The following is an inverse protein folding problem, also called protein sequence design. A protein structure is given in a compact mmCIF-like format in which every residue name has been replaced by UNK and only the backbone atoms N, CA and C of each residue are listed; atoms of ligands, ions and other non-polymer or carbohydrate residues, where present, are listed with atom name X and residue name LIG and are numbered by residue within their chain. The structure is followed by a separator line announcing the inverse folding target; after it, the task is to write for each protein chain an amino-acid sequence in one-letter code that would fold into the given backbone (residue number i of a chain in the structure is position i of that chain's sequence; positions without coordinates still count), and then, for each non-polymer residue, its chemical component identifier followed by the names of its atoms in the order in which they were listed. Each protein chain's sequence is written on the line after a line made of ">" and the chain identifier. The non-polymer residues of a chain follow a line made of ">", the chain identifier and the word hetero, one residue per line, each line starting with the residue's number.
data_IF_547545558518
#
_entry.id   IF_547545558518
#
_cell.length_a   1.000
_cell.length_b   1.000
_cell.length_c   1.000
_cell.angle_alpha   90.00
_cell.angle_beta   90.00
_cell.angle_gamma   90.00
#
_symmetry.space_group_name_H-M   'P 1'
#
loop_
_entity.id
_entity.type
_entity.pdbx_description
1 polymer ?
#
# COMPACT_ATOMS: atom_id res chain seq x y z
N UNK A 1 1.86 73.15 -19.23
CA UNK A 1 2.57 73.85 -20.46
C UNK A 1 2.85 72.67 -21.38
N UNK A 2 1.70 72.54 -22.07
CA UNK A 2 1.98 71.89 -23.97
C UNK A 2 3.36 71.90 -24.88
N UNK A 3 3.41 71.43 -25.73
CA UNK A 3 2.63 70.79 -26.61
C UNK A 3 3.46 69.27 -27.31
N UNK A 4 2.05 68.64 -28.01
CA UNK A 4 2.26 68.13 -29.03
C UNK A 4 3.06 66.41 -29.26
N UNK A 5 2.77 65.69 -30.19
CA UNK A 5 1.91 65.66 -31.51
C UNK A 5 1.27 63.96 -31.57
N UNK A 6 -0.20 63.77 -31.86
CA UNK A 6 -0.24 62.52 -32.66
C UNK A 6 0.20 62.38 -33.89
N UNK A 7 0.38 60.50 -34.23
CA UNK A 7 0.26 60.07 -35.14
C UNK A 7 -0.68 58.45 -34.71
N UNK A 8 -1.33 57.58 -34.73
CA UNK A 8 -2.55 57.79 -35.76
C UNK A 8 -2.11 56.52 -37.09
N UNK A 9 -2.60 54.97 -36.39
CA UNK A 9 -3.28 54.56 -37.18
C UNK A 9 -3.36 53.22 -36.91
N UNK A 10 -4.90 52.50 -37.02
CA UNK A 10 -5.33 51.36 -38.06
C UNK A 10 -5.67 49.77 -37.60
N UNK A 11 -6.80 49.77 -37.56
CA UNK A 11 -7.35 48.20 -37.21
C UNK A 11 -6.94 47.70 -38.53
N UNK A 12 -7.03 46.16 -38.77
CA UNK A 12 -7.30 45.51 -40.05
C UNK A 12 -8.66 44.78 -39.55
N UNK A 13 -9.60 44.99 -40.28
CA UNK A 13 -10.80 44.11 -39.81
C UNK A 13 -10.65 42.86 -40.65
N UNK A 14 -11.15 41.52 -40.02
CA UNK A 14 -11.24 40.50 -40.95
C UNK A 14 -12.78 39.85 -41.09
N UNK A 15 -13.25 39.13 -41.82
CA UNK A 15 -14.47 38.97 -42.16
C UNK A 15 -15.16 37.72 -41.39
N UNK A 16 -16.67 37.53 -41.33
CA UNK A 16 -17.18 36.37 -40.90
C UNK A 16 -17.66 35.69 -42.20
N UNK A 17 -17.58 34.84 -42.82
CA UNK A 17 -18.32 33.56 -43.15
C UNK A 17 -17.51 32.23 -43.54
N UNK A 18 -18.33 31.17 -43.47
CA UNK A 18 -19.53 30.68 -43.18
C UNK A 18 -19.68 28.99 -43.09
N UNK A 19 -20.89 28.79 -42.41
CA UNK A 19 -20.41 26.89 -42.57
C UNK A 19 -20.96 26.44 -43.94
N UNK A 20 -20.04 25.21 -44.05
CA UNK A 20 -20.80 24.30 -45.04
C UNK A 20 -19.95 22.93 -44.35
N UNK A 21 -20.93 21.91 -44.18
CA UNK A 21 -21.29 20.61 -43.84
C UNK A 21 -20.84 19.80 -45.27
N UNK A 22 -19.67 18.97 -45.30
CA UNK A 22 -19.89 17.58 -45.79
C UNK A 22 -18.40 16.05 -45.77
N UNK A 23 -18.73 15.26 -45.33
CA UNK A 23 -18.24 13.32 -45.60
C UNK A 23 -17.12 13.36 -45.23
N UNK A 24 -16.22 12.69 -44.74
CA UNK A 24 -16.04 11.17 -44.65
C UNK A 24 -14.51 10.88 -45.31
N UNK A 25 -13.73 10.68 -45.16
CA UNK A 25 -13.13 9.84 -45.16
C UNK A 25 -11.93 9.33 -44.44
N UNK A 26 -11.89 8.52 -44.06
CA UNK A 26 -11.47 7.17 -43.17
C UNK A 26 -10.00 6.54 -43.91
N UNK A 27 -9.20 7.04 -43.30
CA UNK A 27 -7.65 7.13 -43.93
C UNK A 27 -7.00 6.00 -42.73
N UNK A 28 -7.30 4.53 -43.15
CA UNK A 28 -6.54 4.18 -42.04
C UNK A 28 -4.82 3.64 -42.23
N UNK A 29 -4.24 4.40 -41.64
CA UNK A 29 -2.65 4.50 -41.01
C UNK A 29 -2.50 3.64 -40.48
N UNK A 30 -1.85 2.05 -41.26
CA UNK A 30 -1.70 0.82 -40.26
C UNK A 30 -0.28 1.11 -40.14
N UNK A 31 -0.15 1.40 -38.67
CA UNK A 31 1.22 1.41 -37.85
C UNK A 31 1.32 -0.53 -37.44
N UNK A 32 2.32 -0.77 -38.49
CA UNK A 32 3.16 -1.83 -37.43
C UNK A 32 3.69 -1.43 -36.82
N UNK A 33 3.21 -1.56 -35.55
CA UNK A 33 3.86 -1.80 -34.25
C UNK A 33 4.83 -3.23 -34.07
N UNK A 34 5.83 -3.19 -34.41
CA UNK A 34 6.59 -4.57 -33.81
C UNK A 34 6.27 -4.39 -32.27
N UNK A 35 5.75 -4.97 -31.84
CA UNK A 35 5.82 -5.55 -29.95
C UNK A 35 6.67 -6.67 -30.29
N UNK A 36 7.65 -6.27 -29.30
CA UNK A 36 8.52 -7.25 -28.75
C UNK A 36 7.88 -8.18 -27.80
N UNK A 37 8.15 -9.12 -28.12
CA UNK A 37 7.74 -9.99 -27.00
C UNK A 37 7.57 -10.10 -25.31
N UNK A 38 6.72 -9.79 -24.64
CA UNK A 38 6.59 -9.47 -23.33
C UNK A 38 6.84 -10.54 -23.23
N UNK A 39 8.31 -11.23 -22.41
CA UNK A 39 7.93 -12.46 -21.72
C UNK A 39 7.21 -12.83 -20.43
N UNK A 40 5.76 -13.22 -20.83
CA UNK A 40 4.43 -13.53 -20.25
C UNK A 40 4.86 -14.92 -19.25
N UNK A 41 5.63 -14.83 -18.87
CA UNK A 41 6.34 -16.19 -17.81
C UNK A 41 4.64 -16.41 -17.40
N UNK A 42 4.20 -17.45 -17.83
CA UNK A 42 2.32 -18.11 -17.79
C UNK A 42 2.80 -18.31 -16.45
N UNK A 43 1.64 -17.24 -15.35
CA UNK A 43 0.73 -17.96 -14.54
C UNK A 43 0.35 -18.86 -14.83
N UNK A 44 0.60 -20.45 -15.15
CA UNK A 44 -0.09 -21.33 -15.43
C UNK A 44 -1.50 -20.82 -14.37
N UNK A 45 -2.73 -21.18 -15.18
CA UNK A 45 -3.83 -20.98 -14.34
C UNK A 45 -4.31 -22.63 -14.15
N UNK A 46 -3.70 -22.60 -12.67
CA UNK A 46 -3.87 -24.04 -12.23
C UNK A 46 -5.55 -24.06 -12.34
N UNK A 47 -6.29 -25.14 -12.90
CA UNK A 47 -7.38 -25.64 -12.77
C UNK A 47 -7.87 -25.41 -10.97
N UNK A 48 -8.74 -24.76 -10.69
CA UNK A 48 -9.04 -24.83 -8.82
C UNK A 48 -9.19 -26.16 -8.83
N UNK A 49 -9.01 -26.93 -7.60
CA UNK A 49 -9.80 -27.66 -7.21
C UNK A 49 -10.76 -27.81 -6.61
N UNK A 50 -12.11 -27.92 -7.49
CA UNK A 50 -13.59 -27.98 -6.57
C UNK A 50 -13.90 -27.88 -5.37
N UNK A 51 -13.18 -28.30 -4.43
CA UNK A 51 -13.57 -28.86 -3.56
C UNK A 51 -12.56 -27.99 -1.69
N UNK A 52 -11.87 -27.03 -2.64
CA UNK A 52 -11.82 -26.00 -1.30
C UNK A 52 -12.63 -24.40 -1.31
N UNK A 53 -13.76 -24.43 -0.24
CA UNK A 53 -14.43 -23.84 -0.03
C UNK A 53 -13.52 -22.46 -0.61
N UNK A 54 -13.40 -21.13 -0.87
CA UNK A 54 -13.32 -19.92 -0.49
C UNK A 54 -13.51 -19.32 0.68
N UNK A 55 -12.39 -19.51 1.21
CA UNK A 55 -12.72 -18.30 2.53
C UNK A 55 -13.01 -17.49 2.25
N UNK A 56 -14.49 -17.31 2.52
CA UNK A 56 -14.82 -15.25 2.23
C UNK A 56 -14.87 -14.90 3.64
N UNK A 57 -14.63 -13.81 4.03
CA UNK A 57 -14.92 -13.16 4.81
C UNK A 57 -15.37 -10.99 4.48
N UNK A 58 -15.88 -10.57 5.51
CA UNK A 58 -16.72 -9.08 5.33
C UNK A 58 -15.94 -8.15 5.90
N UNK A 59 -15.05 -7.68 5.70
CA UNK A 59 -14.48 -6.61 6.04
C UNK A 59 -15.40 -4.63 5.78
N UNK A 60 -16.39 -4.26 6.41
CA UNK A 60 -17.25 -3.55 6.20
C UNK A 60 -17.76 -3.87 5.04
N UNK A 61 -18.64 -3.27 3.86
CA UNK A 61 -19.17 -3.29 2.73
C UNK A 61 -18.00 -4.37 1.50
N UNK A 62 -17.54 -4.85 2.08
CA UNK A 62 -16.48 -5.82 0.81
C UNK A 62 -16.31 -6.74 1.52
N UNK A 63 -16.58 -7.59 0.91
CA UNK A 63 -16.65 -9.23 0.65
C UNK A 63 -15.14 -9.87 0.44
N UNK A 64 -14.41 -10.05 0.60
CA UNK A 64 -12.81 -10.60 0.48
C UNK A 64 -13.13 -12.54 0.60
N UNK A 65 -12.80 -12.60 -0.49
CA UNK A 65 -12.24 -14.51 -0.74
C UNK A 65 -11.30 -14.56 -1.33
N UNK A 66 -10.33 -15.36 -0.14
CA UNK A 66 -9.02 -15.36 -0.07
C UNK A 66 -9.30 -16.82 -0.60
N UNK A 67 -8.84 -16.68 -1.72
CA UNK A 67 -8.37 -17.75 -2.84
C UNK A 67 -7.38 -18.32 -2.96
N UNK A 68 -6.96 -19.75 -2.68
CA UNK A 68 -5.99 -20.34 -2.33
C UNK A 68 -4.42 -19.74 -1.32
N UNK A 69 -5.16 -19.59 -0.13
CA UNK A 69 -3.53 -19.51 1.10
C UNK A 69 -2.59 -20.09 0.51
N UNK A 70 -1.45 -19.05 0.39
CA UNK A 70 -0.07 -19.43 -0.81
C UNK A 70 0.67 -20.92 -0.10
N UNK A 71 0.73 -21.91 -0.97
CA UNK A 71 1.97 -22.97 -0.16
C UNK A 71 2.74 -23.05 0.55
N UNK A 72 2.53 -23.24 1.86
CA UNK A 72 3.39 -23.67 2.79
C UNK A 72 4.32 -24.30 2.51
N UNK A 73 5.62 -23.90 2.03
CA UNK A 73 6.52 -25.41 1.25
C UNK A 73 6.47 -26.21 2.23
N UNK A 74 6.41 -27.45 1.93
CA UNK A 74 6.27 -28.85 2.93
C UNK A 74 7.68 -29.11 3.70
N UNK A 75 8.87 -28.25 2.96
CA UNK A 75 10.34 -28.99 3.27
C UNK A 75 10.05 -27.33 4.58
N UNK A 76 9.90 -26.05 4.56
CA UNK A 76 9.68 -25.25 5.96
C UNK A 76 8.35 -25.59 6.93
N UNK A 77 8.72 -25.69 8.42
CA UNK A 77 7.83 -26.05 9.47
C UNK A 77 7.15 -24.87 9.73
N UNK A 78 7.67 -23.51 8.94
CA UNK A 78 7.07 -22.71 9.54
C UNK A 78 5.52 -21.99 9.15
N UNK A 79 4.61 -21.38 10.19
CA UNK A 79 3.85 -20.92 9.96
C UNK A 79 2.62 -22.58 9.69
N UNK A 80 2.61 -23.64 9.92
CA UNK A 80 1.74 -24.58 9.65
C UNK A 80 0.92 -24.88 11.47
N UNK A 81 -0.21 -24.96 12.23
CA UNK A 81 -0.58 -24.99 12.88
C UNK A 81 -0.53 -26.53 13.39
N UNK A 82 0.63 -27.21 14.11
CA UNK A 82 0.52 -28.69 14.54
C UNK A 82 1.87 -29.44 13.91
N UNK A 83 2.55 -28.68 13.08
CA UNK A 83 4.21 -29.89 12.71
C UNK A 83 4.78 -28.98 12.94
N UNK A 84 4.98 -27.68 13.57
CA UNK A 84 5.99 -26.60 13.64
C UNK A 84 6.85 -27.12 15.24
N UNK A 85 7.84 -28.13 15.23
CA UNK A 85 9.16 -27.93 16.55
C UNK A 85 9.56 -27.03 15.83
N UNK A 86 9.05 -25.62 16.99
CA UNK A 86 9.98 -24.53 17.02
C UNK A 86 11.63 -25.01 18.16
N UNK A 87 12.19 -24.24 17.94
CA UNK A 87 13.48 -24.19 18.63
C UNK A 87 13.34 -23.11 19.61
N UNK A 88 12.68 -23.65 21.07
CA UNK A 88 12.60 -22.88 21.99
C UNK A 88 13.77 -22.43 22.66
N UNK A 89 15.17 -23.28 23.08
CA UNK A 89 16.12 -22.92 23.14
C UNK A 89 16.71 -21.75 22.65
N UNK A 90 16.49 -20.90 21.40
CA UNK A 90 17.30 -20.00 20.77
C UNK A 90 16.02 -18.80 20.52
N UNK A 91 15.02 -18.89 21.55
CA UNK A 91 14.22 -18.09 20.89
C UNK A 91 14.26 -16.25 20.68
N UNK A 92 13.81 -15.67 19.79
CA UNK A 92 14.06 -14.56 19.16
C UNK A 92 12.90 -13.73 20.15
N UNK A 93 13.26 -12.59 20.47
CA UNK A 93 12.34 -11.63 21.30
C UNK A 93 12.86 -9.83 20.75
N UNK A 94 11.50 -9.41 19.54
CA UNK A 94 11.53 -8.35 19.17
C UNK A 94 11.77 -7.17 20.40
N UNK A 95 12.53 -6.50 20.29
CA UNK A 95 12.38 -5.69 21.79
C UNK A 95 12.35 -4.53 21.00
N UNK A 96 11.54 -2.84 21.61
CA UNK A 96 11.41 -1.47 21.10
C UNK A 96 11.84 -0.55 22.32
N UNK A 97 12.78 -0.97 23.30
CA UNK A 97 13.16 0.05 24.33
C UNK A 97 13.79 1.05 23.42
N UNK A 98 13.74 1.13 21.98
CA UNK A 98 14.89 2.11 21.31
C UNK A 98 13.64 3.20 20.80
N UNK A 99 12.76 3.15 21.47
CA UNK A 99 11.20 3.73 20.71
C UNK A 99 11.09 5.33 20.06
N UNK A 100 12.08 6.16 20.94
CA UNK A 100 12.47 7.33 19.67
C UNK A 100 12.69 7.22 18.55
N UNK A 101 13.39 6.45 17.84
CA UNK A 101 13.72 6.35 16.46
C UNK A 101 13.16 5.53 15.53
N UNK A 102 11.99 5.08 16.27
CA UNK A 102 11.51 3.95 15.00
C UNK A 102 9.33 3.93 15.13
N UNK A 103 9.11 4.48 16.40
CA UNK A 103 7.77 4.47 17.11
C UNK A 103 6.26 5.12 16.14
N UNK A 104 6.46 4.93 14.76
CA UNK A 104 5.33 5.15 14.03
C UNK A 104 4.76 3.75 13.69
N UNK A 105 3.50 3.61 13.24
CA UNK A 105 2.64 2.12 13.14
C UNK A 105 3.51 1.21 11.76
N UNK A 106 3.48 1.73 11.14
CA UNK A 106 4.18 1.99 10.00
C UNK A 106 5.60 1.02 9.88
N UNK A 107 6.57 1.47 11.14
CA UNK A 107 7.52 0.82 11.44
C UNK A 107 7.49 -0.47 12.00
N UNK A 108 6.66 -0.04 13.14
CA UNK A 108 6.39 -1.31 13.85
C UNK A 108 5.86 -2.50 13.32
N UNK A 109 4.55 -1.93 12.48
CA UNK A 109 4.36 -3.29 11.66
C UNK A 109 5.36 -4.16 10.87
N UNK A 110 6.41 -3.48 10.17
CA UNK A 110 7.91 -3.89 9.70
C UNK A 110 8.54 -4.56 10.41
N UNK A 111 8.84 -3.97 12.12
CA UNK A 111 9.85 -4.72 12.20
C UNK A 111 9.34 -5.90 13.07
N UNK A 112 7.80 -6.37 13.25
CA UNK A 112 7.52 -7.28 13.55
C UNK A 112 7.41 -8.40 12.39
N UNK A 113 7.52 -7.77 10.67
CA UNK A 113 7.91 -8.73 9.63
C UNK A 113 8.95 -8.59 9.71
N UNK A 114 9.69 -8.44 10.09
CA UNK A 114 11.54 -8.52 10.20
C UNK A 114 11.99 -9.51 10.88
N UNK A 115 11.17 -9.36 12.35
CA UNK A 115 11.50 -10.68 14.06
C UNK A 115 10.90 -11.90 13.15
N UNK A 116 9.86 -12.08 12.49
CA UNK A 116 9.30 -12.82 11.51
C UNK A 116 10.15 -13.91 10.93
N UNK A 117 10.38 -12.69 9.67
CA UNK A 117 11.17 -13.59 8.67
C UNK A 117 12.98 -13.85 9.55
N UNK A 118 13.14 -13.48 10.60
CA UNK A 118 14.53 -13.84 11.61
C UNK A 118 14.37 -14.93 12.23
N UNK A 119 13.19 -15.35 12.66
CA UNK A 119 12.85 -16.59 13.39
C UNK A 119 12.58 -17.74 12.44
N UNK A 120 12.35 -17.05 11.47
CA UNK A 120 11.88 -17.95 10.33
C UNK A 120 13.30 -19.04 9.48
N UNK A 121 14.28 -17.16 9.14
CA UNK A 121 16.05 -18.07 8.88
C UNK A 121 16.61 -18.43 9.41
N UNK A 122 16.29 -18.69 10.98
CA UNK A 122 17.13 -19.05 11.93
C UNK A 122 16.18 -20.58 12.95
N UNK A 123 15.22 -20.55 12.61
CA UNK A 123 14.22 -22.08 12.89
C UNK A 123 14.07 -21.88 14.27
N UNK A 124 14.20 -20.44 14.29
CA UNK A 124 14.10 -20.04 16.49
C UNK A 124 12.55 -20.05 16.29
N UNK A 125 12.25 -19.92 17.47
CA UNK A 125 10.72 -19.45 18.03
C UNK A 125 10.76 -17.41 18.21
N UNK A 126 9.48 -17.02 17.32
CA UNK A 126 9.76 -15.84 17.43
C UNK A 126 8.41 -15.70 18.88
N UNK A 127 9.10 -14.94 19.77
CA UNK A 127 8.69 -14.87 21.12
C UNK A 127 7.69 -13.47 21.49
N UNK A 128 6.55 -13.34 21.55
CA UNK A 128 6.63 -11.71 21.98
C UNK A 128 6.07 -11.28 23.49
N UNK A 129 5.96 -10.38 24.16
CA UNK A 129 5.22 -10.16 25.16
C UNK A 129 4.28 -9.42 25.04
N UNK A 130 3.43 -10.12 26.17
CA UNK A 130 1.92 -9.45 26.19
C UNK A 130 1.67 -7.79 26.19
N UNK A 131 2.57 -7.48 27.00
CA UNK A 131 2.20 -5.82 26.75
C UNK A 131 3.87 -5.07 25.89
N UNK A 132 4.68 -5.81 24.87
CA UNK A 132 5.42 -5.32 23.82
C UNK A 132 4.80 -4.85 22.96
N UNK A 133 5.46 -4.12 22.22
CA UNK A 133 5.38 -3.63 20.81
C UNK A 133 4.49 -4.26 19.72
N UNK A 134 4.50 -5.47 19.20
CA UNK A 134 3.94 -6.59 18.53
C UNK A 134 2.76 -6.62 19.00
N UNK A 135 2.77 -6.93 20.11
CA UNK A 135 1.25 -7.09 20.50
C UNK A 135 0.23 -6.02 20.44
N UNK A 136 0.88 -4.88 20.97
CA UNK A 136 0.17 -3.72 21.18
C UNK A 136 -0.05 -3.09 19.41
N UNK A 137 0.62 -3.08 18.72
CA UNK A 137 0.76 -2.98 17.20
C UNK A 137 -0.52 -3.76 17.13
N UNK A 138 -0.31 -5.04 16.87
CA UNK A 138 -1.68 -6.00 16.69
C UNK A 138 -3.46 -5.46 17.13
N UNK A 139 -2.87 -5.55 18.05
CA UNK A 139 -4.44 -5.23 19.39
C UNK A 139 -5.07 -3.88 18.38
N UNK A 140 -4.11 -2.60 18.21
CA UNK A 140 -4.55 -1.84 17.60
C UNK A 140 -5.44 -1.73 16.12
N UNK A 141 -4.70 -2.98 15.75
CA UNK A 141 -4.44 -2.93 14.14
C UNK A 141 -6.16 -3.97 13.73
N UNK A 142 -6.10 -4.76 14.53
CA UNK A 142 -6.67 -6.11 14.55
C UNK A 142 -7.79 -6.21 15.36
N UNK A 143 -7.69 -5.59 16.91
CA UNK A 143 -8.95 -5.69 17.81
C UNK A 143 -7.86 -5.95 18.98
N UNK A 144 -8.67 -5.82 19.92
CA UNK A 144 -7.77 -5.95 21.35
C UNK A 144 -7.96 -7.28 22.14
N UNK A 145 -8.82 -8.27 21.54
CA UNK A 145 -8.32 -9.90 21.53
C UNK A 145 -7.29 -10.56 20.80
N UNK A 146 -6.40 -10.18 20.42
CA UNK A 146 -4.92 -10.65 19.75
C UNK A 146 -4.51 -11.67 21.13
N UNK A 147 -5.00 -12.79 21.10
CA UNK A 147 -4.49 -13.91 22.07
C UNK A 147 -3.49 -15.10 21.44
N UNK A 148 -3.12 -16.01 22.42
CA UNK A 148 -1.70 -17.00 22.13
C UNK A 148 -2.52 -17.50 21.04
N UNK A 149 -3.58 -17.76 20.66
CA UNK A 149 -4.28 -18.74 19.97
C UNK A 149 -4.16 -18.56 18.16
N UNK A 150 -4.25 -16.89 17.89
CA UNK A 150 -4.12 -16.35 17.26
C UNK A 150 -2.46 -16.36 16.86
N UNK A 151 -1.98 -15.78 17.62
CA UNK A 151 -0.28 -15.33 17.81
C UNK A 151 0.39 -17.03 16.90
N UNK A 152 -0.32 -18.07 17.65
CA UNK A 152 0.50 -19.10 17.62
C UNK A 152 -0.15 -19.83 15.90
N UNK A 153 -1.22 -19.39 15.47
CA UNK A 153 -2.02 -19.64 14.46
C UNK A 153 -1.02 -18.86 13.12
N UNK A 154 0.03 -17.84 13.38
CA UNK A 154 1.01 -17.32 12.45
C UNK A 154 2.01 -17.31 12.63
N UNK A 155 2.51 -18.59 13.71
CA UNK A 155 3.81 -18.81 14.62
C UNK A 155 4.25 -17.89 15.17
N UNK A 156 3.77 -17.56 15.80
CA UNK A 156 4.35 -16.51 17.17
C UNK A 156 3.57 -17.24 18.10
N UNK A 157 4.86 -16.67 19.62
CA UNK A 157 4.50 -17.17 20.73
C UNK A 157 4.24 -15.74 21.96
N UNK A 158 3.08 -16.20 22.50
CA UNK A 158 3.07 -15.02 23.21
C UNK A 158 3.99 -15.45 24.65
N UNK A 159 5.03 -15.03 24.99
CA UNK A 159 5.64 -14.74 26.48
C UNK A 159 5.13 -15.76 27.28
N UNK A 160 5.37 -16.91 27.94
CA UNK A 160 5.16 -17.39 29.17
C UNK A 160 6.32 -17.41 30.26
N UNK A 161 6.36 -16.73 31.20
CA UNK A 161 6.90 -17.05 32.33
C UNK A 161 7.73 -18.65 33.18
N UNK A 162 6.70 -19.60 32.78
CA UNK A 162 6.70 -20.14 33.24
C UNK A 162 7.46 -21.55 32.13
N UNK A 163 7.63 -21.28 31.27
CA UNK A 163 7.90 -21.64 29.65
C UNK A 163 9.45 -21.60 30.29
N UNK A 164 10.90 -23.07 29.87
CA UNK A 164 12.07 -23.01 30.10
C UNK A 164 12.63 -22.52 28.70
N UNK A 165 12.86 -21.25 28.64
CA UNK A 165 13.63 -20.40 27.60
C UNK A 165 15.08 -20.98 27.80
N UNK A 166 16.07 -21.83 27.65
CA UNK A 166 17.44 -22.01 27.66
C UNK A 166 18.43 -20.29 27.42
N UNK A 167 17.85 -19.99 26.36
CA UNK A 167 18.44 -18.75 25.49
C UNK A 167 17.25 -17.87 24.48
N UNK A 168 17.28 -16.70 25.20
CA UNK A 168 16.70 -15.50 24.61
C UNK A 168 17.47 -15.11 24.02
N UNK A 169 17.06 -14.49 22.23
CA UNK A 169 18.19 -13.36 21.86
C UNK A 169 16.96 -12.13 21.94
N UNK A 170 17.12 -11.45 22.85
CA UNK A 170 16.65 -9.87 22.54
C UNK A 170 17.52 -9.47 21.21
N UNK A 171 16.25 -8.76 20.16
CA UNK A 171 16.79 -8.33 19.10
C UNK A 171 16.40 -6.53 18.65
N UNK A 172 17.13 -5.67 19.15
CA UNK A 172 16.48 -4.53 18.92
C UNK A 172 15.93 -4.27 17.17
N UNK A 173 15.02 -2.83 17.45
CA UNK A 173 14.72 -2.61 16.26
C UNK A 173 15.59 -2.42 15.00
N UNK A 174 16.97 -1.71 15.60
CA UNK A 174 18.14 -1.71 14.87
C UNK A 174 18.26 -2.78 14.05
N UNK A 175 18.42 -3.80 14.88
CA UNK A 175 19.37 -4.84 13.79
C UNK A 175 18.40 -5.52 13.49
N UNK A 176 17.08 -5.54 13.45
CA UNK A 176 15.47 -5.62 12.58
C UNK A 176 15.74 -5.30 11.15
N UNK A 177 15.78 -4.19 11.00
CA UNK A 177 16.73 -2.91 9.57
C UNK A 177 17.66 -3.55 9.05
N UNK A 178 18.89 -3.60 9.78
CA UNK A 178 19.77 -4.09 9.19
C UNK A 178 20.27 -4.97 8.87
N UNK A 179 20.13 -6.10 9.17
CA UNK A 179 19.93 -7.66 9.07
C UNK A 179 19.91 -7.94 7.49
N UNK A 180 20.85 -8.40 7.24
CA UNK A 180 20.78 -8.78 5.72
C UNK A 180 20.48 -10.65 5.93
N UNK A 181 19.32 -10.84 5.12
CA UNK A 181 18.83 -11.88 4.79
C UNK A 181 19.76 -13.02 4.32
N UNK A 182 20.61 -13.89 4.75
CA UNK A 182 21.41 -14.67 3.91
C UNK A 182 20.86 -15.75 3.46
N UNK A 183 20.18 -16.15 3.48
CA UNK A 183 19.30 -17.34 3.38
C UNK A 183 18.01 -17.63 2.54
N UNK A 184 16.91 -16.90 3.25
CA UNK A 184 15.55 -17.23 2.37
C UNK A 184 15.45 -16.07 1.26
N UNK A 185 14.70 -16.86 0.38
CA UNK A 185 14.67 -16.20 -1.24
C UNK A 185 13.61 -15.36 -0.91
N UNK A 186 13.16 -14.26 -1.83
CA UNK A 186 12.23 -13.08 -1.59
C UNK A 186 11.14 -13.73 -2.04
N UNK A 187 10.26 -14.98 -2.70
CA UNK A 187 9.52 -15.68 -2.63
C UNK A 187 8.98 -16.55 -1.20
N UNK A 188 9.77 -16.63 -0.57
CA UNK A 188 9.60 -17.38 0.65
C UNK A 188 8.72 -16.44 1.66
N UNK A 189 9.84 -15.30 1.87
CA UNK A 189 8.88 -14.00 2.60
C UNK A 189 8.10 -13.83 2.25
N UNK A 190 8.00 -13.31 0.69
CA UNK A 190 6.45 -13.06 0.20
C UNK A 190 5.58 -14.17 0.56
N UNK A 191 5.80 -15.44 0.60
CA UNK A 191 4.67 -16.00 0.63
C UNK A 191 4.16 -16.20 2.11
N UNK A 192 5.44 -16.24 2.41
CA UNK A 192 4.97 -16.32 4.15
C UNK A 192 4.41 -14.78 4.78
N UNK A 193 4.90 -13.81 4.52
CA UNK A 193 4.27 -12.97 4.61
C UNK A 193 2.93 -12.42 4.45
N UNK A 194 2.39 -13.07 3.01
CA UNK A 194 1.16 -13.45 2.60
C UNK A 194 0.12 -13.94 3.39
N UNK A 195 0.92 -14.98 3.82
CA UNK A 195 -0.01 -15.92 5.09
C UNK A 195 -0.22 -15.48 5.77
N UNK A 196 0.30 -14.88 6.72
CA UNK A 196 0.43 -14.09 8.07
C UNK A 196 -0.70 -12.68 7.74
N UNK A 197 -0.54 -12.00 6.74
CA UNK A 197 -1.34 -11.01 6.31
C UNK A 197 -2.82 -11.31 6.19
N UNK A 198 -3.18 -12.28 5.65
CA UNK A 198 -4.05 -13.05 4.97
C UNK A 198 -5.13 -13.75 6.30
N UNK A 199 -3.91 -13.85 7.05
CA UNK A 199 -4.54 -14.75 8.73
C UNK A 199 -5.11 -13.58 9.12
N UNK A 200 -4.44 -12.51 9.40
CA UNK A 200 -4.86 -11.68 10.02
C UNK A 200 -5.94 -10.70 9.99
N UNK A 201 -6.02 -10.40 8.96
CA UNK A 201 -7.37 -9.83 7.82
C UNK A 201 -8.52 -11.05 8.15
N UNK A 202 -8.40 -12.11 8.41
CA UNK A 202 -9.46 -12.88 8.35
C UNK A 202 -9.96 -13.10 9.67
N UNK A 203 -9.37 -13.03 10.67
CA UNK A 203 -9.20 -12.60 12.07
C UNK A 203 -9.94 -11.37 12.34
N UNK A 204 -9.75 -10.02 11.80
CA UNK A 204 -10.18 -8.59 11.99
C UNK A 204 -11.78 -9.03 11.27
N UNK A 205 -11.86 -9.87 9.90
CA UNK A 205 -13.54 -9.62 9.38
C UNK A 205 -14.28 -10.26 10.19
N UNK A 206 -13.85 -11.41 10.59
CA UNK A 206 -14.63 -12.27 11.86
C UNK A 206 -15.25 -11.10 12.88
N UNK A 207 -14.15 -10.73 13.39
CA UNK A 207 -14.54 -9.53 14.69
C UNK A 207 -15.46 -8.62 14.53
N UNK A 208 -14.71 -7.48 12.96
CA UNK A 208 -16.07 -6.51 12.53
C UNK A 208 -17.69 -7.29 11.87
N UNK A 209 -17.32 -8.79 11.96
CA UNK A 209 -19.21 -9.43 11.47
C UNK A 209 -19.69 -9.07 13.04
N UNK A 210 -18.94 -9.47 14.22
CA UNK A 210 -19.49 -9.74 15.42
C UNK A 210 -19.66 -8.82 16.48
N UNK A 211 -18.71 -7.54 15.97
CA UNK A 211 -19.15 -6.12 17.08
C UNK A 211 -18.89 -5.07 16.56
N UNK A 212 -19.94 -4.36 16.84
CA UNK A 212 -20.63 -2.81 16.36
C UNK A 212 -19.82 -2.42 16.70
N UNK A 213 -18.86 -2.41 17.98
CA UNK A 213 -17.60 -0.97 18.16
C UNK A 213 -16.77 -0.86 17.33
N UNK A 214 -16.37 -2.31 16.95
CA UNK A 214 -15.22 -2.78 16.31
C UNK A 214 -15.01 -1.97 14.89
N UNK A 215 -16.71 -2.65 14.17
CA UNK A 215 -16.95 -2.82 13.13
C UNK A 215 -17.06 -1.25 12.79
N UNK A 216 -17.85 -0.09 13.71
CA UNK A 216 -17.75 1.97 13.64
C UNK A 216 -16.22 2.02 14.01
N UNK A 217 -15.62 1.49 15.01
CA UNK A 217 -14.22 2.20 14.60
C UNK A 217 -13.44 1.45 13.48
N UNK A 218 -13.85 0.73 12.78
CA UNK A 218 -12.87 0.81 11.73
C UNK A 218 -13.62 0.85 10.26
N UNK A 219 -15.10 1.23 10.36
CA UNK A 219 -15.53 1.29 9.11
C UNK A 219 -16.45 2.61 8.87
N UNK A 220 -16.33 3.43 10.09
CA UNK A 220 -16.79 4.80 10.24
C UNK A 220 -16.05 5.84 9.17
N UNK A 221 -14.94 5.29 9.03
CA UNK A 221 -14.26 6.70 8.12
C UNK A 221 -14.83 6.03 6.67
N UNK A 222 -14.86 4.47 6.36
CA UNK A 222 -15.22 4.71 4.95
C UNK A 222 -16.75 5.29 4.72
N UNK A 223 -17.65 4.20 5.95
CA UNK A 223 -18.91 4.90 5.91
C UNK A 223 -19.28 6.62 5.56
N UNK A 224 -18.18 7.32 6.31
CA UNK A 224 -18.33 9.03 6.34
C UNK A 224 -18.13 9.39 4.41
N UNK A 225 -17.15 8.73 4.18
CA UNK A 225 -16.95 9.31 3.02
C UNK A 225 -17.43 8.75 1.13
N UNK A 226 -17.93 7.24 2.05
CA UNK A 226 -18.78 6.80 1.04
C UNK A 226 -19.96 7.85 0.59
N UNK A 227 -20.42 8.25 1.49
CA UNK A 227 -21.73 9.36 1.35
C UNK A 227 -22.83 9.05 0.85
N UNK A 228 -23.14 7.35 0.66
CA UNK A 228 -24.23 6.65 0.02
C UNK A 228 -24.20 6.51 -1.58
N UNK A 229 -22.82 7.59 -1.86
CA UNK A 229 -22.25 7.47 -3.10
C UNK A 229 -21.81 5.91 -3.63
N UNK A 230 -22.45 5.51 -4.48
CA UNK A 230 -21.52 4.07 -5.86
C UNK A 230 -20.50 4.42 -6.44
N UNK A 231 -20.30 5.68 -6.07
CA UNK A 231 -18.80 5.94 -6.86
C UNK A 231 -17.45 4.78 -6.37
N UNK A 232 -16.56 4.70 -6.91
CA UNK A 232 -15.20 4.29 -6.85
C UNK A 232 -14.31 5.23 -5.64
N UNK A 233 -13.31 4.40 -5.01
CA UNK A 233 -12.58 4.26 -4.01
C UNK A 233 -11.18 4.85 -4.10
N UNK A 234 -10.37 6.07 -4.84
CA UNK A 234 -9.27 6.30 -4.84
C UNK A 234 -8.21 7.26 -3.41
N UNK A 235 -7.54 6.44 -2.59
CA UNK A 235 -7.23 6.85 -1.62
C UNK A 235 -5.61 6.76 -2.33
N UNK A 236 -5.11 8.49 -1.77
CA UNK A 236 -3.54 8.48 -1.54
C UNK A 236 -3.19 9.16 -0.33
N UNK A 237 -2.04 8.58 -0.34
CA UNK A 237 -1.58 8.77 0.79
C UNK A 237 0.15 9.59 0.40
N UNK A 238 0.40 10.41 1.38
CA UNK A 238 1.18 11.44 1.26
C UNK A 238 2.28 11.63 2.36
N UNK A 239 3.43 11.63 2.34
CA UNK A 239 4.29 12.38 3.52
C UNK A 239 5.58 13.24 2.81
N UNK A 240 5.99 13.71 3.23
CA UNK A 240 6.81 14.85 3.20
C UNK A 240 8.36 14.28 3.12
N UNK A 241 8.33 13.33 3.70
CA UNK A 241 9.97 12.57 4.06
C UNK A 241 9.88 11.48 2.38
N UNK A 242 11.18 12.27 1.30
CA UNK A 242 11.64 11.07 0.42
C UNK A 242 13.09 10.42 0.33
N UNK A 243 13.34 9.59 0.24
CA UNK A 243 14.58 8.52 0.55
C UNK A 243 15.01 8.98 -0.83
N UNK A 244 16.36 8.91 -1.08
CA UNK A 244 17.24 9.20 -2.04
C UNK A 244 17.67 7.91 -2.96
N UNK A 245 17.61 6.73 -1.98
CA UNK A 245 18.02 4.95 -2.45
C UNK A 245 17.07 4.65 -2.92
N UNK A 246 15.72 4.87 -2.93
CA UNK A 246 14.53 4.62 -3.74
C UNK A 246 14.22 5.34 -4.57
N UNK A 247 14.56 6.68 -5.49
CA UNK A 247 14.88 6.85 -6.72
C UNK A 247 16.39 5.61 -7.47
N UNK A 248 17.21 5.72 -6.89
CA UNK A 248 18.36 4.98 -7.40
C UNK A 248 17.69 3.47 -7.37
N UNK A 249 17.09 2.87 -6.41
CA UNK A 249 16.83 1.54 -6.51
C UNK A 249 15.51 0.98 -7.17
N UNK A 250 14.62 2.01 -7.37
CA UNK A 250 13.51 1.99 -8.08
C UNK A 250 13.06 3.10 -9.18
N UNK A 251 13.99 3.74 -9.73
CA UNK A 251 14.01 4.81 -10.53
C UNK A 251 12.80 5.84 -10.31
N UNK A 252 12.35 5.60 -8.93
CA UNK A 252 11.18 6.91 -8.88
C UNK A 252 11.16 8.32 -9.24
N UNK A 253 10.12 8.87 -9.45
CA UNK A 253 10.09 9.96 -9.63
C UNK A 253 9.88 10.69 -7.92
N UNK A 254 10.98 11.31 -7.65
CA UNK A 254 10.85 12.10 -6.14
C UNK A 254 9.89 12.90 -5.87
N UNK A 255 9.78 13.80 -6.91
CA UNK A 255 9.11 15.31 -6.97
C UNK A 255 8.08 14.84 -7.22
N UNK A 256 7.08 14.08 -8.04
CA UNK A 256 5.67 13.82 -8.23
C UNK A 256 5.16 12.76 -6.65
N UNK A 257 6.33 11.99 -6.11
CA UNK A 257 5.83 11.13 -4.85
C UNK A 257 5.70 12.18 -4.22
N UNK A 258 6.17 13.62 -3.96
CA UNK A 258 6.44 14.03 -3.02
C UNK A 258 4.77 15.16 -2.88
N UNK A 259 5.14 15.71 -4.12
CA UNK A 259 4.04 16.89 -4.67
C UNK A 259 2.92 16.67 -4.79
N UNK A 260 2.65 15.27 -5.48
CA UNK A 260 1.52 14.69 -6.14
C UNK A 260 0.92 16.05 -6.95
N UNK A 261 1.65 16.19 -7.99
CA UNK A 261 0.68 16.82 -8.92
C UNK A 261 -0.63 16.48 -9.54
N UNK A 262 -1.81 17.39 -10.49
CA UNK A 262 -3.00 16.95 -10.39
C UNK A 262 -2.76 16.19 -11.62
N UNK A 263 -2.52 16.25 -12.51
CA UNK A 263 -2.04 15.60 -13.74
C UNK A 263 -1.52 14.28 -13.20
N UNK A 264 -0.42 14.03 -12.37
CA UNK A 264 0.29 12.64 -12.19
C UNK A 264 -1.00 11.51 -11.69
N UNK A 265 -1.87 12.83 -10.82
CA UNK A 265 -3.03 11.49 -10.10
C UNK A 265 -3.95 11.09 -10.68
N UNK A 266 -4.12 12.28 -11.99
CA UNK A 266 -5.36 11.59 -13.06
C UNK A 266 -4.87 10.86 -13.95
N UNK A 267 -3.84 11.28 -14.52
CA UNK A 267 -3.27 10.23 -15.04
C UNK A 267 -3.23 8.55 -14.47
N UNK A 268 -2.48 8.59 -13.38
CA UNK A 268 -2.49 7.14 -12.63
C UNK A 268 -4.21 6.28 -12.34
N UNK A 269 -5.18 7.14 -12.13
CA UNK A 269 -6.68 6.31 -12.56
C UNK A 269 -6.90 6.51 -13.82
N UNK A 270 -6.53 7.33 -14.86
CA UNK A 270 -7.03 6.87 -16.12
C UNK A 270 -6.33 5.74 -16.77
N UNK A 271 -4.70 5.29 -16.28
CA UNK A 271 -4.38 3.89 -16.44
C UNK A 271 -5.02 3.16 -15.89
N UNK A 272 -6.40 2.87 -14.98
CA UNK A 272 -6.88 1.99 -14.39
C UNK A 272 -7.92 1.72 -15.41
N UNK A 273 -9.14 0.98 -14.73
CA UNK A 273 -10.11 1.01 -15.07
C UNK A 273 -11.68 2.12 -14.81
N UNK A 274 -10.78 2.94 -13.78
CA UNK A 274 -11.37 4.32 -13.34
C UNK A 274 -11.17 5.44 -14.20
N UNK A 275 -12.21 6.66 -13.89
CA UNK A 275 -11.92 7.75 -14.43
C UNK A 275 -12.57 8.80 -13.03
N UNK A 276 -11.32 9.84 -12.73
CA UNK A 276 -12.16 10.85 -12.39
C UNK A 276 -13.42 10.97 -11.89
N UNK A 277 -14.36 11.24 -12.52
CA UNK A 277 -15.58 11.61 -12.54
C UNK A 277 -16.45 10.59 -11.54
N UNK A 278 -16.12 9.17 -11.83
CA UNK A 278 -16.78 8.33 -11.35
C UNK A 278 -16.33 8.14 -9.71
N UNK A 279 -14.87 8.74 -9.54
CA UNK A 279 -14.05 7.95 -8.31
C UNK A 279 -14.27 9.24 -7.26
N UNK A 280 -14.32 9.03 -5.61
CA UNK A 280 -13.67 10.25 -4.62
C UNK A 280 -12.46 9.98 -4.14
N UNK A 281 -11.87 10.86 -4.50
CA UNK A 281 -10.67 10.98 -4.61
C UNK A 281 -10.33 11.68 -2.63
N UNK A 282 -9.72 10.33 -2.23
CA UNK A 282 -9.36 10.66 -0.87
C UNK A 282 -7.99 10.72 -0.28
N UNK A 283 -7.20 12.12 0.53
CA UNK A 283 -5.94 11.53 0.86
C UNK A 283 -5.67 11.63 2.22
N UNK A 284 -5.16 10.50 2.82
CA UNK A 284 -4.54 10.69 4.21
C UNK A 284 -2.92 11.32 4.07
N UNK A 285 -2.96 11.61 5.24
CA UNK A 285 -1.39 12.35 5.46
C UNK A 285 -0.92 12.62 6.53
N UNK A 286 0.12 13.05 7.17
CA UNK A 286 0.98 13.09 8.19
C UNK A 286 0.94 14.53 8.95
N UNK A 287 0.05 15.06 8.45
CA UNK A 287 -0.27 16.75 8.28
C UNK A 287 1.36 17.66 8.04
N UNK A 288 2.06 17.27 7.55
CA UNK A 288 3.58 17.86 7.39
C UNK A 288 2.89 19.32 6.26
N UNK A 289 3.56 19.99 6.10
CA UNK A 289 3.62 20.93 5.40
C UNK A 289 3.25 20.71 3.49
N UNK A 290 4.61 19.58 3.27
CA UNK A 290 4.62 19.43 1.77
C UNK A 290 3.83 18.91 1.71
N UNK A 291 2.97 17.64 2.55
CA UNK A 291 1.60 17.16 2.29
C UNK A 291 0.37 18.06 2.53
N UNK A 292 0.40 19.07 3.42
CA UNK A 292 -0.59 19.78 3.04
C UNK A 292 -0.84 20.79 1.86
N UNK A 293 0.05 21.06 1.22
CA UNK A 293 0.44 22.06 0.14
C UNK A 293 0.24 20.60 -0.84
N UNK A 294 0.53 19.54 -0.83
CA UNK A 294 -0.68 18.62 -1.96
C UNK A 294 -1.88 18.57 -1.95
N UNK A 295 -2.27 18.53 -0.47
CA UNK A 295 -3.65 18.53 -0.83
C UNK A 295 -4.57 19.72 -0.70
N UNK A 296 -3.63 20.90 -1.02
CA UNK A 296 -4.87 22.08 -1.21
C UNK A 296 -4.60 22.34 -2.73
N UNK A 297 -3.36 21.98 -3.60
CA UNK A 297 -3.61 21.54 -4.89
C UNK A 297 -4.56 20.72 -5.29
N UNK A 298 -4.49 19.93 -5.10
CA UNK A 298 -5.64 18.79 -5.29
C UNK A 298 -6.79 19.49 -4.69
N UNK A 299 -7.27 20.27 -4.25
CA UNK A 299 -8.53 20.68 -3.60
C UNK A 299 -8.81 21.78 -4.94
N UNK A 300 -7.92 22.40 -5.30
CA UNK A 300 -7.90 23.55 -5.79
C UNK A 300 -8.12 23.63 -7.29
N UNK A 301 -7.63 22.09 -7.90
CA UNK A 301 -7.26 22.03 -9.28
C UNK A 301 -8.48 21.44 -9.97
N UNK A 302 -8.77 21.91 -10.90
CA UNK A 302 -10.53 21.77 -11.99
C UNK A 302 -10.90 20.56 -11.82
N UNK A 303 -9.63 19.48 -11.88
CA UNK A 303 -10.13 18.41 -12.92
C UNK A 303 -10.50 17.73 -11.55
N UNK A 304 -9.55 17.54 -10.51
CA UNK A 304 -9.80 16.86 -8.88
C UNK A 304 -10.84 17.29 -8.51
N UNK A 305 -10.46 18.82 -7.96
CA UNK A 305 -11.20 19.59 -6.43
C UNK A 305 -13.05 18.73 -6.45
N UNK A 306 -13.72 18.74 -7.73
CA UNK A 306 -14.90 18.33 -7.29
C UNK A 306 -15.00 17.02 -7.21
N UNK A 307 -14.25 16.02 -6.89
CA UNK A 307 -14.24 14.80 -6.69
C UNK A 307 -13.07 14.30 -5.22
N UNK A 308 -12.53 15.75 -5.04
CA UNK A 308 -11.02 15.85 -4.01
C UNK A 308 -11.72 15.84 -2.27
N UNK A 309 -11.38 14.73 -1.73
CA UNK A 309 -11.19 15.13 0.16
C UNK A 309 -10.09 14.88 0.83
N UNK A 310 -9.72 15.87 1.60
CA UNK A 310 -8.49 15.53 2.55
C UNK A 310 -9.17 14.84 3.75
N UNK A 311 -8.21 13.94 4.52
CA UNK A 311 -8.94 12.98 6.13
C UNK A 311 -8.66 14.01 7.11
N UNK A 312 -8.98 15.17 7.67
CA UNK A 312 -8.36 15.50 8.55
C UNK A 312 -7.42 14.36 9.48
N UNK A 313 -6.20 14.83 9.43
CA UNK A 313 -5.05 14.12 10.39
C UNK A 313 -5.23 14.20 12.03
N UNK A 314 -6.04 15.43 12.65
CA UNK A 314 -6.58 15.46 14.28
C UNK A 314 -7.56 15.09 14.29
N UNK A 315 -8.12 14.42 13.28
CA UNK A 315 -9.36 13.41 13.44
C UNK A 315 -9.63 12.30 13.42
N UNK A 316 -8.57 11.92 12.29
CA UNK A 316 -8.62 9.93 11.35
C UNK A 316 -7.86 9.29 12.84
N UNK A 317 -8.12 8.66 13.03
CA UNK A 317 -7.76 7.19 13.55
C UNK A 317 -6.62 6.44 12.32
N UNK A 318 -5.13 6.36 12.61
CA UNK A 318 -3.59 5.67 11.59
C UNK A 318 -4.57 4.35 11.08
N UNK A 319 -5.63 3.37 11.82
CA UNK A 319 -6.09 2.40 12.02
C UNK A 319 -7.36 2.22 11.14
N UNK A 320 -8.20 3.42 11.07
CA UNK A 320 -9.37 3.58 10.14
C UNK A 320 -8.69 4.17 8.67
N UNK A 321 -7.91 4.98 8.83
CA UNK A 321 -7.04 5.47 7.34
C UNK A 321 -6.34 4.51 7.11
N UNK A 322 -5.97 3.63 7.57
CA UNK A 322 -4.61 2.39 6.64
C UNK A 322 -6.50 1.27 6.51
N UNK A 323 -7.31 0.88 6.64
CA UNK A 323 -8.27 -0.32 6.41
C UNK A 323 -9.07 0.74 5.32
N UNK A 324 -9.49 2.05 5.13
CA UNK A 324 -9.78 2.86 3.97
C UNK A 324 -8.80 2.46 2.94
N UNK A 325 -7.36 3.07 2.90
CA UNK A 325 -6.50 2.87 1.88
C UNK A 325 -6.74 1.20 1.68
N UNK A 326 -6.81 0.24 2.48
CA UNK A 326 -6.48 -1.17 1.93
C UNK A 326 -7.89 -1.17 1.03
N UNK A 327 -9.19 -1.01 1.50
CA UNK A 327 -10.38 -1.34 1.15
C UNK A 327 -11.09 -0.34 -0.39
N UNK A 328 -9.94 0.97 -0.27
CA UNK A 328 -10.33 1.13 -2.16
C UNK A 328 -9.71 0.44 -3.06
N UNK A 329 -10.36 1.39 -3.70
CA UNK A 329 -10.60 0.49 -5.92
C UNK A 329 -9.10 1.00 -6.26
N UNK A 330 -7.93 1.88 -6.10
CA UNK A 330 -7.22 2.06 -6.25
C UNK A 330 -6.74 2.74 -4.93
N UNK A 331 -4.92 2.50 -4.74
CA UNK A 331 -4.81 3.06 -3.50
C UNK A 331 -2.88 3.37 -4.40
N UNK A 332 -2.58 5.22 -4.42
CA UNK A 332 -1.80 5.84 -4.41
C UNK A 332 -0.62 5.94 -3.54
N UNK A 333 0.33 5.33 -3.17
CA UNK A 333 0.81 5.44 -1.96
C UNK A 333 2.16 6.25 -2.19
N UNK A 334 2.96 7.00 -1.29
CA UNK A 334 4.33 7.63 -1.11
C UNK A 334 5.29 6.59 -1.17
N UNK A 335 5.99 6.34 -1.68
CA UNK A 335 7.22 5.11 -1.69
C UNK A 335 7.83 4.99 -0.31
N UNK A 336 8.28 6.56 0.49
CA UNK A 336 9.32 6.90 1.21
C UNK A 336 8.80 6.10 2.47
N UNK A 337 6.97 5.86 2.42
CA UNK A 337 6.24 5.07 3.89
C UNK A 337 6.41 4.30 3.88
N UNK A 338 6.28 3.42 4.66
CA UNK A 338 6.81 2.24 5.34
C UNK A 338 4.90 1.93 5.81
N UNK A 339 4.13 2.65 5.84
CA UNK A 339 2.64 2.42 5.96
C UNK A 339 2.09 2.49 4.39
N UNK A 340 2.21 3.25 3.53
CA UNK A 340 2.16 3.02 2.04
C UNK A 340 3.19 1.45 2.00
N UNK A 341 3.96 1.09 2.02
CA UNK A 341 4.09 -0.23 1.71
C UNK A 341 3.59 -1.17 2.14
N UNK A 342 2.71 -1.68 3.55
CA UNK A 342 2.32 -2.15 4.40
C UNK A 342 1.32 -2.22 3.55
N UNK A 343 0.35 -0.88 3.66
CA UNK A 343 -0.83 -1.03 2.63
C UNK A 343 -0.57 -1.77 1.48
N UNK A 344 -0.02 -1.37 0.51
CA UNK A 344 0.59 -2.30 -0.57
C UNK A 344 0.48 -3.96 -0.83
N UNK A 345 1.41 -4.21 0.37
CA UNK A 345 1.19 -5.19 0.69
C UNK A 345 0.27 -6.04 1.46
N UNK A 346 -0.70 -5.55 1.96
CA UNK A 346 -2.37 -5.91 2.29
C UNK A 346 -2.98 -6.05 1.53
N UNK A 347 -2.95 -5.27 0.12
CA UNK A 347 -4.13 -4.90 -0.74
C UNK A 347 -3.23 -6.39 -1.85
N UNK A 348 -2.41 -6.67 -2.02
CA UNK A 348 -2.01 -7.50 -2.78
C UNK A 348 -1.98 -8.86 -2.34
N UNK A 349 -1.43 -9.05 -0.75
CA UNK A 349 -1.64 -10.75 -0.33
C UNK A 349 -3.49 -10.49 -0.33
N UNK A 350 -4.46 -9.97 -0.15
CA UNK A 350 -5.92 -9.98 -0.17
C UNK A 350 -6.24 -10.19 -1.53
N UNK A 351 -5.82 -10.48 -2.91
CA UNK A 351 -5.59 -9.56 -4.12
C UNK A 351 -7.13 -8.48 -4.55
N UNK A 352 -6.58 -7.58 -3.75
CA UNK A 352 -7.41 -6.53 -4.18
C UNK A 352 -6.68 -5.46 -5.02
N UNK A 353 -7.91 -4.36 -5.82
CA UNK A 353 -7.71 -3.31 -6.61
C UNK A 353 -5.86 -3.32 -6.68
N UNK A 354 -5.35 -2.23 -7.47
CA UNK A 354 -4.00 -1.96 -7.98
C UNK A 354 -3.74 -0.91 -6.59
N UNK A 355 -2.42 -1.48 -6.19
CA UNK A 355 -1.15 -0.18 -5.94
C UNK A 355 -0.72 -0.07 -6.34
N UNK A 356 -0.38 1.80 -6.21
CA UNK A 356 0.34 2.42 -7.07
C UNK A 356 1.31 2.87 -6.00
N UNK A 357 2.59 2.31 -5.88
CA UNK A 357 3.58 3.34 -5.83
C UNK A 357 5.22 3.93 -6.31
N UNK A 358 5.34 2.87 -7.03
CA UNK A 358 6.77 2.94 -7.86
C UNK A 358 6.70 3.89 -9.33
N UNK A 359 6.61 4.75 -9.49
CA UNK A 359 6.42 5.45 -10.55
C UNK A 359 7.31 6.31 -11.21
N UNK A 360 7.92 6.11 -12.37
CA UNK A 360 8.55 7.65 -13.28
C UNK A 360 8.01 7.93 -14.28
N UNK A 361 8.46 9.53 -14.51
CA UNK A 361 7.56 9.88 -15.71
C UNK A 361 8.60 9.14 -17.17
N UNK A 362 7.72 8.86 -18.24
CA UNK A 362 7.62 8.27 -19.10
C UNK A 362 8.02 9.57 -19.98
N UNK A 363 9.24 9.21 -20.46
CA UNK A 363 10.22 10.91 -21.29
C UNK A 363 9.73 9.93 -22.93
N UNK A 364 9.01 8.70 -23.48
CA UNK A 364 8.84 8.59 -24.67
C UNK A 364 8.05 9.24 -25.43
N UNK A 365 6.70 9.55 -24.25
CA UNK A 365 5.62 10.06 -24.99
C UNK A 365 5.80 11.48 -25.37
N UNK A 366 5.40 12.00 -26.75
CA UNK A 366 5.48 13.40 -27.38
C UNK A 366 5.11 14.69 -27.29
N UNK A 367 5.85 14.84 -26.34
CA UNK A 367 5.42 16.00 -25.40
C UNK A 367 4.08 16.01 -24.16
N UNK A 368 4.02 14.59 -24.24
CA UNK A 368 2.82 14.38 -22.95
C UNK A 368 3.53 14.26 -21.82
N UNK A 369 3.45 14.35 -20.19
CA UNK A 369 3.50 14.05 -19.48
C UNK A 369 3.28 12.53 -18.90
N UNK A 370 3.52 11.33 -19.80
CA UNK A 370 2.97 10.02 -19.18
C UNK A 370 3.38 9.36 -17.78
N UNK A 371 3.04 8.58 -17.24
CA UNK A 371 3.83 8.37 -16.22
C UNK A 371 3.92 6.36 -16.51
N UNK A 372 4.57 6.03 -16.29
CA UNK A 372 4.76 4.26 -16.08
C UNK A 372 5.38 3.45 -14.70
N UNK A 373 4.47 2.75 -14.61
CA UNK A 373 5.37 1.95 -13.17
C UNK A 373 6.76 1.52 -13.31
N UNK A 374 7.50 1.57 -12.52
CA UNK A 374 9.11 1.44 -13.01
C UNK A 374 9.14 0.23 -11.71
N UNK A 375 8.09 -0.35 -11.35
CA UNK A 375 8.35 -1.30 -10.88
C UNK A 375 6.99 -2.31 -10.65
N UNK A 376 6.79 -3.10 -10.36
CA UNK A 376 4.96 -4.04 -10.25
C UNK A 376 4.90 -5.23 -9.76
N UNK A 377 4.28 -5.48 -8.80
CA UNK A 377 4.07 -6.73 -7.84
C UNK A 377 4.46 -6.76 -7.14
N UNK A 378 4.65 -8.33 -6.56
CA UNK A 378 5.22 -9.29 -5.48
C UNK A 378 6.78 -8.85 -5.53
N UNK A 379 7.77 -8.97 -6.74
CA UNK A 379 9.34 -8.66 -6.78
C UNK A 379 9.73 -7.13 -5.73
N UNK A 380 8.67 -5.88 -5.88
CA UNK A 380 8.75 -4.91 -5.83
C UNK A 380 8.35 -4.70 -3.78
N UNK A 381 7.51 -4.88 -3.89
CA UNK A 381 6.58 -5.12 -2.31
C UNK A 381 7.45 -5.74 -1.24
N UNK A 382 7.73 -6.48 -1.49
CA UNK A 382 9.11 -7.69 -0.92
C UNK A 382 10.93 -7.08 -1.12
N UNK A 383 11.06 -6.02 -1.79
CA UNK A 383 12.50 -5.91 -1.88
C UNK A 383 13.07 -5.15 -0.86
N UNK A 384 13.96 -5.06 -0.42
CA UNK A 384 14.69 -4.27 1.12
C UNK A 384 14.14 -3.47 0.83
N UNK A 385 13.70 -2.35 1.66
CA UNK A 385 13.44 -1.13 1.73
C UNK A 385 15.07 -0.49 1.65
N UNK A 386 14.90 0.91 1.88
CA UNK A 386 15.68 2.16 2.10
C UNK A 386 15.83 2.21 3.90
N UNK A 387 16.51 1.73 4.27
CA UNK A 387 16.98 2.19 5.75
C UNK A 387 17.95 3.32 5.65
N UNK A 388 17.54 4.51 6.51
CA UNK A 388 18.42 5.52 6.91
C UNK A 388 19.70 5.52 7.31
N UNK A 389 19.66 4.04 8.00
CA UNK A 389 21.06 4.17 9.02
C UNK A 389 21.57 2.82 8.83
N UNK A 390 22.46 3.10 7.37
CA UNK A 390 23.58 2.15 6.79
C UNK A 390 24.38 3.09 5.89
#
# INVERSE_FOLDING_TARGET
>A
MSPSGRKGRRLPILPIAGLIFLASNTLRVAFNLRSDPIDATAVAVRRARPDTEDDCFSLCDVTLCVRDMPPIDRNTTFGYPGGWTRNSSHAIVPDNHTKSLFGETGNNIREFFHAMDLAHESGSELVVHPSGFPVDTLKRLFSSDIDGKLLNSIGVTMFNPSHDYEEMKVVLSTGLFSQRKKHMRQSQIANHRRFVLQRLYRHLGGRIANSSDVRDHFCSARQTFAGGSRRRSVVIHSRSHFYRCLNLKFEIDEESARTLPPEFVVNLIEQTNLTVSNSNILMIHDGSEAAMNSSERLASDPATSRFYQSIPHAGGNPESDMLLAILSDLFIGNPSSTFAWYIAQVRHALGLGPSRLFYKRDNRSNGNVAWAESCTGETCLYKRYCSTYG
#
